data_IF_068650240273
#
_entry.id   IF_068650240273
#
_cell.length_a   1.000
_cell.length_b   1.000
_cell.length_c   1.000
_cell.angle_alpha   90.00
_cell.angle_beta   90.00
_cell.angle_gamma   90.00
#
_symmetry.space_group_name_H-M   'P 1'
#
loop_
_entity.id
_entity.type
_entity.pdbx_description
1 polymer ?
#
# COMPACT_ATOMS: atom_id res chain seq x y z
N UNK A 1 -6.00 6.39 -14.86
CA UNK A 1 -5.13 6.28 -15.18
C UNK A 1 -4.02 6.27 -14.80
N UNK A 2 -2.73 6.11 -15.54
CA UNK A 2 -1.14 6.31 -14.97
C UNK A 2 -1.32 7.49 -13.17
N UNK A 3 -1.48 8.27 -13.67
CA UNK A 3 -1.69 9.89 -13.53
C UNK A 3 -2.18 10.09 -12.32
N UNK A 4 -3.48 9.15 -12.27
CA UNK A 4 -4.47 9.28 -11.07
C UNK A 4 -4.12 8.09 -10.17
N UNK A 5 -2.93 7.27 -10.48
CA UNK A 5 -2.58 6.24 -9.59
C UNK A 5 -1.55 6.47 -9.04
N UNK A 6 -0.58 7.28 -9.61
CA UNK A 6 0.29 8.12 -9.21
C UNK A 6 -0.36 9.07 -7.70
N UNK A 7 -1.48 9.71 -8.23
CA UNK A 7 -1.96 10.60 -7.22
C UNK A 7 -2.52 10.21 -5.96
N UNK A 8 -3.04 9.06 -6.11
CA UNK A 8 -3.53 7.93 -5.05
C UNK A 8 -2.22 7.41 -4.25
N UNK A 9 -1.20 6.85 -4.64
CA UNK A 9 -0.33 6.75 -4.08
C UNK A 9 0.86 7.79 -3.36
N UNK A 10 0.75 8.80 -4.03
CA UNK A 10 0.66 10.32 -3.40
C UNK A 10 0.92 10.49 -1.79
N UNK A 11 -0.86 10.79 -2.33
CA UNK A 11 -1.70 10.67 -0.84
C UNK A 11 -1.64 9.32 0.18
N UNK A 12 -0.91 8.37 -0.43
CA UNK A 12 -1.12 7.15 0.51
C UNK A 12 0.25 7.70 1.60
N UNK A 13 1.19 8.08 0.80
CA UNK A 13 2.49 8.45 1.35
C UNK A 13 2.51 9.59 2.17
N UNK A 14 2.00 10.45 1.97
CA UNK A 14 1.90 11.69 2.82
C UNK A 14 0.60 11.42 4.07
N UNK A 15 -0.25 10.71 4.18
CA UNK A 15 -1.00 10.24 5.15
C UNK A 15 0.16 9.33 6.17
N UNK A 16 1.47 8.69 5.67
CA UNK A 16 2.42 8.32 6.68
C UNK A 16 3.25 9.46 7.22
N UNK A 17 3.36 10.61 6.81
CA UNK A 17 3.64 11.69 7.35
C UNK A 17 2.38 12.61 8.03
N UNK A 18 1.52 13.20 7.57
CA UNK A 18 0.67 13.66 8.66
C UNK A 18 -0.03 12.49 9.03
N UNK A 19 -0.66 12.08 9.77
CA UNK A 19 -1.52 11.05 11.13
C UNK A 19 -2.72 11.33 11.12
N UNK A 20 -3.30 11.34 11.03
CA UNK A 20 -5.01 11.20 10.90
C UNK A 20 -5.76 9.73 12.19
N UNK A 21 -6.85 9.99 13.28
CA UNK A 21 -7.02 9.07 13.26
C UNK A 21 -7.85 8.50 12.74
N UNK A 22 -9.13 8.99 11.82
CA UNK A 22 -9.64 8.32 10.70
C UNK A 22 -9.04 8.59 9.01
N UNK A 23 -9.54 7.40 8.37
CA UNK A 23 -9.13 7.80 7.05
C UNK A 23 -10.21 8.79 6.59
N UNK A 24 -11.60 9.18 6.24
CA UNK A 24 -12.09 10.29 5.95
C UNK A 24 -11.31 11.88 6.71
N UNK A 25 -10.77 11.71 7.68
CA UNK A 25 -10.17 13.14 7.85
C UNK A 25 -9.39 13.87 7.33
N UNK A 26 -9.06 13.20 6.80
CA UNK A 26 -7.73 13.80 5.19
C UNK A 26 -8.63 14.58 4.40
N UNK A 27 -10.09 14.48 4.09
CA UNK A 27 -11.08 15.26 3.67
C UNK A 27 -11.43 16.52 4.61
N UNK A 28 -11.79 16.32 5.52
CA UNK A 28 -12.59 17.25 7.04
C UNK A 28 -12.24 18.58 6.50
N UNK A 29 -13.43 19.18 6.46
CA UNK A 29 -12.96 20.64 6.57
C UNK A 29 -13.20 21.11 7.95
N UNK A 30 -13.03 20.60 8.76
CA UNK A 30 -13.11 21.28 10.50
C UNK A 30 -11.58 21.79 10.14
N UNK A 31 -11.51 23.05 10.95
CA UNK A 31 -10.30 23.70 10.87
C UNK A 31 -9.05 23.27 11.60
N UNK A 32 -9.44 22.23 12.61
CA UNK A 32 -8.51 21.27 13.56
C UNK A 32 -7.77 20.64 12.50
N UNK A 33 -8.89 19.67 11.55
CA UNK A 33 -8.38 18.99 10.75
C UNK A 33 -8.27 19.18 9.77
N UNK A 34 -7.89 20.24 9.34
CA UNK A 34 -7.83 20.73 7.58
C UNK A 34 -6.66 20.72 7.03
N UNK A 35 -6.48 19.95 6.10
CA UNK A 35 -5.21 19.75 5.02
C UNK A 35 -5.41 19.73 4.16
N UNK A 36 -5.85 21.19 2.76
CA UNK A 36 -6.07 21.02 2.07
C UNK A 36 -5.53 20.46 0.43
N UNK A 37 -4.48 19.56 0.55
CA UNK A 37 -3.97 19.11 -0.27
C UNK A 37 -4.68 18.04 -0.73
N UNK A 38 -4.98 17.15 0.44
CA UNK A 38 -5.92 15.76 -0.07
C UNK A 38 -7.00 15.96 -1.25
N UNK A 39 -7.99 16.93 -0.59
CA UNK A 39 -9.14 17.23 -0.70
C UNK A 39 -8.46 17.97 -2.32
N UNK A 40 -7.77 18.88 -2.56
CA UNK A 40 -7.20 19.73 -4.32
C UNK A 40 -6.60 18.65 -5.10
N UNK A 41 -6.09 17.41 -4.14
CA UNK A 41 -5.60 16.28 -5.39
C UNK A 41 -6.47 15.57 -5.38
N UNK A 42 -7.29 14.86 -4.79
CA UNK A 42 -8.33 13.90 -5.30
C UNK A 42 -9.40 13.98 -4.27
N UNK A 43 -10.67 13.59 -4.95
CA UNK A 43 -11.82 13.33 -3.93
C UNK A 43 -12.00 12.30 -3.02
N UNK A 44 -12.62 11.93 -1.83
CA UNK A 44 -12.55 10.72 -0.76
C UNK A 44 -12.92 10.00 -1.42
N UNK A 45 -14.06 10.07 -2.28
CA UNK A 45 -15.03 8.96 -2.32
C UNK A 45 -13.99 8.11 -3.87
N UNK A 46 -13.26 8.98 -4.53
CA UNK A 46 -11.75 8.57 -5.48
C UNK A 46 -11.09 8.11 -5.16
N UNK A 47 -10.86 8.26 -3.94
CA UNK A 47 -9.76 7.59 -3.26
C UNK A 47 -9.91 6.42 -2.77
N UNK A 48 -11.38 6.29 -1.88
CA UNK A 48 -12.31 5.02 -1.39
C UNK A 48 -12.04 3.97 -2.74
N UNK A 49 -12.67 4.45 -3.62
CA UNK A 49 -13.34 3.84 -4.82
C UNK A 49 -11.44 2.73 -5.05
N UNK A 50 -10.41 3.60 -5.45
CA UNK A 50 -9.57 3.12 -5.82
C UNK A 50 -8.87 2.12 -4.71
N UNK A 51 -8.67 2.76 -3.62
CA UNK A 51 -8.67 1.76 -2.14
C UNK A 51 -9.40 0.52 -2.40
N UNK A 52 -10.45 0.55 -2.53
CA UNK A 52 -11.24 -0.56 -2.55
C UNK A 52 -10.86 -1.76 -3.58
N UNK A 53 -11.00 -1.32 -4.52
CA UNK A 53 -10.55 -2.21 -5.83
C UNK A 53 -9.06 -2.17 -6.48
N UNK A 54 -8.09 -1.82 -5.55
CA UNK A 54 -7.18 -2.88 -5.80
C UNK A 54 -6.90 -4.21 -6.21
N UNK A 55 -6.15 -4.58 -7.50
CA UNK A 55 -6.07 -5.70 -7.72
C UNK A 55 -4.58 -6.04 -8.69
N UNK A 56 -3.81 -6.70 -8.00
CA UNK A 56 -2.65 -6.81 -8.72
C UNK A 56 -2.39 -8.42 -9.34
N UNK A 57 -3.20 -9.22 -9.33
CA UNK A 57 -2.86 -10.49 -9.98
C UNK A 57 -4.04 -10.88 -10.65
N UNK A 58 -3.86 -11.77 -11.93
CA UNK A 58 -5.34 -11.83 -12.88
C UNK A 58 -5.74 -12.79 -12.26
N UNK A 59 -7.01 -13.18 -12.13
CA UNK A 59 -7.47 -14.12 -11.59
C UNK A 59 -8.02 -15.16 -12.64
N UNK A 60 -7.52 -14.92 -13.92
CA UNK A 60 -7.89 -16.19 -15.45
C UNK A 60 -6.68 -16.60 -15.43
N UNK A 61 -5.43 -16.91 -14.78
CA UNK A 61 -4.28 -17.11 -14.81
C UNK A 61 -3.78 -18.29 -14.13
N UNK A 62 -3.60 -19.30 -14.89
CA UNK A 62 -3.63 -20.89 -14.13
C UNK A 62 -2.14 -20.82 -13.81
N UNK A 63 -1.17 -19.75 -14.00
CA UNK A 63 0.18 -20.05 -13.56
C UNK A 63 0.37 -20.58 -12.13
N UNK A 64 1.56 -21.07 -11.47
CA UNK A 64 2.13 -21.87 -10.32
C UNK A 64 1.34 -21.18 -9.23
N UNK A 65 1.50 -19.78 -9.69
CA UNK A 65 1.19 -19.04 -8.08
C UNK A 65 -0.15 -19.66 -7.52
N UNK A 66 -1.11 -20.02 -8.09
CA UNK A 66 -2.33 -19.82 -7.32
C UNK A 66 -2.53 -20.49 -6.40
N UNK A 67 -1.21 -21.07 -5.66
CA UNK A 67 -0.86 -22.04 -4.35
C UNK A 67 -0.72 -21.18 -3.29
N UNK A 68 0.19 -20.19 -3.48
CA UNK A 68 1.02 -19.15 -2.93
C UNK A 68 0.15 -18.30 -2.11
N UNK A 69 -0.08 -18.23 -0.76
CA UNK A 69 -0.31 -17.07 0.10
C UNK A 69 -0.28 -15.78 -0.55
N UNK A 70 0.52 -15.71 -0.84
CA UNK A 70 1.09 -13.81 -1.39
C UNK A 70 0.13 -13.83 -2.72
N UNK A 71 -0.38 -14.67 -3.14
CA UNK A 71 -0.29 -14.78 -5.06
C UNK A 71 -1.16 -13.13 -5.25
N UNK A 72 -1.89 -12.41 -4.57
CA UNK A 72 -3.02 -11.17 -5.24
C UNK A 72 -1.43 -10.55 -4.65
N UNK A 73 -0.96 -10.04 -3.83
CA UNK A 73 0.44 -9.55 -4.01
C UNK A 73 1.65 -9.40 -4.99
N UNK A 74 1.87 -11.07 -5.02
CA UNK A 74 2.93 -11.53 -5.69
C UNK A 74 3.65 -10.63 -6.52
N UNK A 75 3.11 -10.23 -7.12
CA UNK A 75 3.69 -9.46 -8.88
C UNK A 75 4.63 -8.27 -8.52
N UNK A 76 3.34 -7.53 -7.08
CA UNK A 76 4.03 -6.20 -6.60
C UNK A 76 5.37 -6.53 -5.42
N UNK A 77 5.34 -7.51 -4.71
CA UNK A 77 6.50 -7.92 -4.05
C UNK A 77 7.57 -8.28 -4.79
N UNK A 78 7.44 -8.95 -5.70
CA UNK A 78 8.63 -9.34 -6.29
C UNK A 78 9.36 -8.32 -7.53
N UNK A 79 8.53 -7.64 -7.88
CA UNK A 79 9.02 -6.38 -8.55
C UNK A 79 9.80 -5.62 -8.05
N UNK A 80 9.20 -5.14 -6.16
CA UNK A 80 10.15 -4.48 -5.52
C UNK A 80 11.28 -5.16 -4.84
N UNK A 81 11.47 -6.29 -4.60
CA UNK A 81 12.21 -7.01 -4.54
C UNK A 81 13.29 -7.25 -5.53
N UNK A 82 12.92 -7.66 -6.77
CA UNK A 82 14.01 -7.15 -7.84
C UNK A 82 14.47 -5.60 -7.75
N UNK A 83 14.05 -4.50 -8.05
CA UNK A 83 14.56 -3.23 -7.88
C UNK A 83 15.28 -2.91 -6.56
N UNK A 84 15.18 -3.50 -5.36
CA UNK A 84 15.79 -3.27 -4.16
C UNK A 84 16.94 -4.39 -3.93
N UNK A 85 16.77 -5.19 -5.07
CA UNK A 85 18.43 -6.04 -5.07
C UNK A 85 19.18 -5.38 -6.13
N UNK A 86 18.78 -4.61 -7.09
CA UNK A 86 19.52 -4.28 -8.35
C UNK A 86 20.21 -3.09 -7.49
N UNK A 87 19.68 -2.77 -6.50
CA UNK A 87 20.15 -0.97 -6.20
C UNK A 87 20.47 -1.02 -5.09
N UNK A 88 20.47 -1.97 -3.97
CA UNK A 88 21.42 -2.08 -2.60
C UNK A 88 22.63 -2.71 -2.95
N UNK A 89 23.41 -1.75 -2.43
CA UNK A 89 24.81 -2.59 -2.18
C UNK A 89 25.20 -2.96 -0.83
N UNK A 90 24.73 -4.08 -0.27
CA UNK A 90 25.14 -4.04 1.14
C UNK A 90 26.79 -3.70 1.55
N UNK A 91 26.82 -3.31 2.90
CA UNK A 91 27.81 -3.23 3.63
C UNK A 91 28.51 -4.68 4.05
N UNK A 92 29.61 -3.87 4.94
CA UNK A 92 30.04 -5.35 5.58
C UNK A 92 29.09 -6.30 6.70
N UNK A 93 28.22 -5.20 7.36
CA UNK A 93 27.77 -5.89 8.58
C UNK A 93 26.06 -5.63 7.97
N UNK A 94 25.71 -6.94 8.35
CA UNK A 94 23.90 -6.93 8.05
C UNK A 94 23.22 -7.82 9.36
N UNK A 95 21.88 -7.25 9.52
CA UNK A 95 20.90 -7.50 10.49
C UNK A 95 19.89 -8.15 9.75
N UNK A 96 19.48 -9.25 10.64
CA UNK A 96 18.45 -9.96 9.61
C UNK A 96 17.68 -9.67 11.23
N UNK A 97 16.05 -9.47 10.97
CA UNK A 97 15.22 -9.52 11.80
C UNK A 97 13.84 -9.48 11.18
N UNK A 98 12.87 -9.97 12.18
CA UNK A 98 11.42 -10.29 11.26
C UNK A 98 10.81 -9.20 11.94
N UNK A 99 9.56 -9.06 10.87
CA UNK A 99 8.95 -8.03 11.12
C UNK A 99 7.25 -8.24 11.10
N UNK A 100 6.67 -7.92 11.97
CA UNK A 100 5.26 -8.31 12.42
C UNK A 100 4.14 -7.02 11.68
N UNK A 101 3.80 -7.37 10.62
CA UNK A 101 2.30 -6.39 10.40
C UNK A 101 1.50 -6.68 11.32
N UNK A 102 0.96 -5.93 11.91
CA UNK A 102 -0.70 -6.20 12.65
C UNK A 102 -1.78 -6.42 12.02
N UNK A 103 -2.37 -7.19 11.65
CA UNK A 103 -3.68 -7.56 11.17
C UNK A 103 -4.75 -8.40 11.94
N UNK A 104 -5.64 -7.87 11.77
CA UNK A 104 -6.91 -8.12 12.57
C UNK A 104 -7.99 -8.95 11.92
N UNK A 105 -7.79 -9.59 10.92
CA UNK A 105 -8.74 -10.15 9.68
C UNK A 105 -8.99 -11.35 9.65
N UNK A 106 -9.39 -12.14 8.59
CA UNK A 106 -9.12 -13.63 8.55
C UNK A 106 -7.73 -13.56 7.16
N UNK A 107 -6.75 -14.18 7.81
CA UNK A 107 -5.14 -13.94 7.12
C UNK A 107 -4.82 -16.06 7.31
N UNK A 108 -4.73 -16.53 6.57
CA UNK A 108 -4.18 -18.01 6.40
C UNK A 108 -3.05 -17.84 7.23
N UNK A 109 -2.07 -17.37 7.14
CA UNK A 109 -0.39 -16.82 7.73
C UNK A 109 -0.62 -16.12 9.13
N UNK A 110 -1.56 -15.54 9.49
CA UNK A 110 -1.40 -14.93 10.53
C UNK A 110 -0.69 -15.01 11.95
N UNK A 111 0.30 -14.87 12.52
CA UNK A 111 0.84 -15.10 13.74
C UNK A 111 0.28 -14.33 14.81
N UNK A 112 0.17 -14.44 16.16
CA UNK A 112 -0.07 -14.21 17.49
C UNK A 112 0.41 -13.96 18.47
#
# INVERSE_FOLDING_TARGET
TKDEFEFFLSLSILMGHVRKGDLKDYWSTDPLLHTPIFRQTMTRDRYLQLLRNLHFQNNEDDSEIVNHPLQKIKPVIDHLQSKFLAVLIPGKNLCIDENLLLWKGRLRFKQY
#
